data_IF_354717925741
#
_entry.id   IF_354717925741
#
_cell.length_a   1.000
_cell.length_b   1.000
_cell.length_c   1.000
_cell.angle_alpha   90.00
_cell.angle_beta   90.00
_cell.angle_gamma   90.00
#
_symmetry.space_group_name_H-M   'P 1'
#
loop_
_entity.id
_entity.type
_entity.pdbx_description
1 polymer ?
#
# COMPACT_ATOMS: atom_id res chain seq x y z
N UNK A 1 14.58 41.28 14.91
CA UNK A 1 15.58 41.19 14.02
C UNK A 1 17.39 40.48 13.55
N UNK A 2 17.88 41.22 14.24
CA UNK A 2 19.21 41.18 14.09
C UNK A 2 19.42 39.72 14.79
N UNK A 3 19.13 39.09 15.22
CA UNK A 3 19.69 37.84 15.95
C UNK A 3 18.63 36.50 14.99
N UNK A 4 17.92 36.80 14.95
CA UNK A 4 17.53 36.02 13.18
C UNK A 4 18.13 36.11 12.08
N UNK A 5 18.89 36.92 11.67
CA UNK A 5 19.40 37.13 11.04
C UNK A 5 21.00 36.08 10.46
N UNK A 6 21.19 36.47 12.73
CA UNK A 6 22.42 35.36 13.12
C UNK A 6 22.32 34.06 13.19
N UNK A 7 20.98 33.73 13.36
CA UNK A 7 20.75 32.04 13.09
C UNK A 7 20.82 31.75 11.68
N UNK A 8 20.30 32.34 10.57
CA UNK A 8 19.59 32.14 9.75
C UNK A 8 21.17 31.85 9.33
N UNK A 9 22.16 32.73 9.34
CA UNK A 9 23.67 32.43 8.43
C UNK A 9 23.88 30.99 9.02
N UNK A 10 23.69 30.81 10.41
CA UNK A 10 24.20 29.67 11.49
C UNK A 10 23.77 28.49 10.67
N UNK A 11 22.50 28.48 10.53
CA UNK A 11 21.58 26.96 9.49
C UNK A 11 22.23 26.97 8.60
N UNK A 12 22.54 28.13 7.57
CA UNK A 12 22.48 27.90 6.45
C UNK A 12 24.59 27.77 6.52
N UNK A 13 25.06 27.71 7.14
CA UNK A 13 26.62 27.43 7.40
C UNK A 13 26.65 25.72 7.31
N UNK A 14 25.42 25.16 8.02
CA UNK A 14 25.31 23.53 8.66
C UNK A 14 24.84 23.24 7.56
N UNK A 15 24.10 23.82 6.72
CA UNK A 15 23.95 22.75 5.47
C UNK A 15 24.86 22.06 4.35
N UNK A 16 24.56 21.09 3.99
CA UNK A 16 25.81 20.23 3.50
C UNK A 16 25.81 21.35 1.73
N UNK A 17 26.92 21.09 1.29
CA UNK A 17 27.71 22.12 0.06
C UNK A 17 26.79 21.69 -1.05
N UNK A 18 25.95 21.05 -1.71
CA UNK A 18 25.00 20.49 -2.46
C UNK A 18 23.91 21.44 -2.43
N UNK A 19 23.52 21.24 -0.96
CA UNK A 19 22.09 22.04 -1.00
C UNK A 19 22.05 23.43 -0.49
N UNK A 20 23.15 23.96 -1.03
CA UNK A 20 22.87 25.57 -0.31
C UNK A 20 22.41 26.23 -1.12
N UNK A 21 22.61 25.92 -2.35
CA UNK A 21 21.70 26.53 -3.83
C UNK A 21 20.18 26.33 -3.07
N UNK A 22 19.33 25.48 -2.85
CA UNK A 22 18.45 25.39 -1.94
C UNK A 22 17.88 26.36 -1.37
N UNK A 23 18.38 26.57 -0.49
CA UNK A 23 18.27 27.46 0.99
C UNK A 23 18.79 29.12 0.66
N UNK A 24 19.48 29.72 -0.74
CA UNK A 24 19.88 30.77 -0.86
C UNK A 24 18.82 31.41 -0.85
N UNK A 25 17.31 31.72 -1.36
CA UNK A 25 16.34 32.65 -1.51
C UNK A 25 16.13 32.59 0.04
N UNK A 26 15.77 31.92 1.16
CA UNK A 26 15.19 32.19 2.45
C UNK A 26 15.87 33.23 2.99
N UNK A 27 15.09 34.69 3.74
CA UNK A 27 16.05 35.54 4.17
C UNK A 27 15.78 35.13 6.18
N UNK A 28 14.52 34.45 6.48
CA UNK A 28 14.56 34.43 7.74
C UNK A 28 15.10 32.56 8.33
N UNK A 29 15.10 32.44 9.70
CA UNK A 29 15.46 30.96 10.16
C UNK A 29 14.27 30.21 9.86
N UNK A 30 12.71 31.00 9.82
CA UNK A 30 11.47 30.41 10.06
C UNK A 30 11.69 29.36 8.45
N UNK A 31 11.76 30.56 7.35
CA UNK A 31 11.49 30.41 6.03
C UNK A 31 13.09 29.07 5.58
N UNK A 32 13.91 28.92 6.39
CA UNK A 32 14.93 28.39 6.21
C UNK A 32 14.82 26.75 6.54
N UNK A 33 14.07 26.72 7.60
CA UNK A 33 13.36 25.78 8.78
C UNK A 33 12.08 25.17 8.10
N UNK A 34 11.25 25.68 7.51
CA UNK A 34 9.94 25.57 6.42
C UNK A 34 10.41 24.35 5.13
N UNK A 35 11.56 25.29 5.11
CA UNK A 35 11.42 24.45 3.77
C UNK A 35 12.65 23.20 3.47
N UNK A 36 13.24 23.42 4.99
CA UNK A 36 13.81 22.04 5.52
C UNK A 36 12.76 20.59 5.95
N UNK A 37 11.98 21.36 6.35
CA UNK A 37 10.75 20.65 6.97
C UNK A 37 10.21 19.86 5.60
N UNK A 38 9.83 20.52 4.64
CA UNK A 38 8.82 20.60 3.71
C UNK A 38 9.95 19.46 2.51
N UNK A 39 10.97 19.61 2.37
CA UNK A 39 11.46 18.58 1.89
C UNK A 39 12.35 17.27 2.36
N UNK A 40 12.23 17.68 3.64
CA UNK A 40 13.13 16.11 4.06
C UNK A 40 12.51 15.32 5.34
N UNK A 41 11.31 15.82 5.86
CA UNK A 41 10.38 15.65 6.96
C UNK A 41 8.68 15.11 5.71
N UNK A 42 8.57 13.71 6.47
CA UNK A 42 7.45 13.19 5.90
C UNK A 42 6.70 12.90 7.40
N UNK A 43 6.08 14.23 7.45
CA UNK A 43 5.25 14.08 9.00
C UNK A 43 3.87 12.79 8.52
N UNK A 44 3.63 12.65 7.93
CA UNK A 44 2.88 11.62 7.90
C UNK A 44 3.74 9.82 8.01
N UNK A 45 4.55 9.98 7.54
CA UNK A 45 5.29 8.59 7.84
C UNK A 45 5.73 8.47 9.39
N UNK A 46 6.23 10.09 10.12
CA UNK A 46 6.88 9.84 10.72
C UNK A 46 5.47 9.51 12.18
N UNK A 47 4.51 10.20 11.75
CA UNK A 47 3.36 9.63 12.55
C UNK A 47 2.78 8.54 12.39
N UNK A 48 2.68 7.44 11.93
CA UNK A 48 2.86 6.73 11.41
C UNK A 48 4.38 5.63 12.15
N UNK A 49 4.88 6.29 12.26
CA UNK A 49 5.99 5.68 13.11
C UNK A 49 5.84 5.38 14.58
N UNK A 50 5.30 7.00 14.72
CA UNK A 50 5.24 7.12 16.29
C UNK A 50 3.99 6.20 17.16
N UNK A 51 3.27 5.79 15.81
CA UNK A 51 2.05 5.45 16.30
C UNK A 51 2.11 3.63 16.68
N UNK A 52 2.75 3.33 15.43
CA UNK A 52 3.28 1.91 15.52
C UNK A 52 4.29 1.39 16.71
N UNK A 53 4.92 2.43 17.24
CA UNK A 53 5.91 2.29 18.65
C UNK A 53 5.30 2.79 19.67
N UNK A 54 3.71 3.45 19.49
CA UNK A 54 3.05 3.20 20.60
C UNK A 54 1.93 2.07 20.91
N UNK A 55 1.35 1.47 19.58
CA UNK A 55 1.09 0.16 19.79
C UNK A 55 1.73 -0.72 20.08
N UNK A 56 2.93 -0.97 20.00
CA UNK A 56 4.02 -1.68 20.13
C UNK A 56 4.01 -1.82 22.18
N UNK A 57 4.48 -0.28 22.37
CA UNK A 57 4.48 -0.07 23.76
C UNK A 57 3.40 -0.59 24.57
N UNK A 58 2.33 -0.47 24.09
CA UNK A 58 1.25 -0.32 25.06
C UNK A 58 0.53 -1.74 24.75
N UNK A 59 0.94 -2.73 23.73
CA UNK A 59 0.65 -4.00 23.26
C UNK A 59 1.07 -5.35 23.94
N UNK A 60 2.81 -4.63 24.75
CA UNK A 60 3.12 -5.41 25.59
C UNK A 60 2.82 -5.74 27.09
N UNK A 61 2.78 -7.22 26.69
CA UNK A 61 2.47 -7.90 28.04
C UNK A 61 3.07 -7.97 28.80
N UNK A 62 4.47 -7.46 29.53
CA UNK A 62 5.49 -7.18 30.46
C UNK A 62 6.26 -6.30 29.87
N UNK A 63 5.83 -4.54 30.18
CA UNK A 63 6.26 -3.51 30.18
C UNK A 63 7.77 -3.24 30.92
N UNK A 64 7.89 -3.97 31.64
CA UNK A 64 8.88 -3.90 32.53
C UNK A 64 8.71 -2.95 33.63
N UNK A 65 10.24 -1.93 34.22
CA UNK A 65 9.73 -1.24 35.23
C UNK A 65 8.58 0.15 34.73
N UNK A 66 7.53 -0.15 35.84
CA UNK A 66 6.30 0.89 35.24
C UNK A 66 7.56 2.80 35.24
N UNK A 67 8.41 3.11 35.40
CA UNK A 67 8.69 4.61 35.42
C UNK A 67 9.38 4.47 34.02
N UNK A 68 9.68 3.63 33.67
CA UNK A 68 10.24 3.22 31.79
C UNK A 68 9.26 3.23 31.00
N UNK A 69 8.20 2.47 31.20
CA UNK A 69 7.40 2.40 30.54
C UNK A 69 6.53 3.54 30.42
N UNK A 70 5.98 4.34 31.37
CA UNK A 70 5.30 5.99 31.75
C UNK A 70 5.97 6.39 30.88
N UNK A 71 7.97 6.19 31.23
CA UNK A 71 8.48 7.43 30.33
C UNK A 71 8.51 7.24 28.88
N UNK A 72 8.58 6.11 28.38
CA UNK A 72 8.54 5.82 27.08
C UNK A 72 6.87 6.43 26.47
N UNK A 73 5.84 6.12 27.19
CA UNK A 73 4.31 6.33 26.40
C UNK A 73 4.61 7.86 26.60
N UNK A 74 4.83 8.51 27.22
CA UNK A 74 5.15 10.00 27.62
C UNK A 74 5.68 10.56 26.24
N UNK A 75 6.84 9.89 26.12
CA UNK A 75 8.03 10.37 24.97
C UNK A 75 7.08 10.35 23.53
N UNK A 76 6.48 9.30 23.31
CA UNK A 76 6.12 8.87 22.15
C UNK A 76 4.52 10.08 22.19
N UNK A 77 4.02 9.97 23.38
CA UNK A 77 2.59 11.19 23.43
C UNK A 77 2.78 12.46 22.99
N UNK A 78 4.43 13.17 23.89
CA UNK A 78 4.66 14.46 22.85
C UNK A 78 4.81 14.05 21.48
N UNK A 79 5.70 13.42 21.12
CA UNK A 79 5.92 13.38 19.34
C UNK A 79 4.54 13.16 18.71
N UNK A 80 3.29 12.14 19.24
CA UNK A 80 2.29 12.23 18.65
C UNK A 80 1.64 14.12 18.58
N UNK A 81 1.34 14.81 19.49
CA UNK A 81 0.98 15.84 19.87
C UNK A 81 2.10 16.70 19.13
N UNK A 82 3.00 16.70 18.87
CA UNK A 82 3.43 17.76 18.21
C UNK A 82 3.54 17.69 16.27
N UNK A 83 3.15 16.41 15.95
CA UNK A 83 3.21 15.96 14.62
C UNK A 83 1.48 16.26 14.37
N UNK A 84 0.39 15.82 15.19
CA UNK A 84 -0.78 16.18 15.24
C UNK A 84 -1.62 16.96 16.50
N UNK A 85 -1.19 17.91 16.11
CA UNK A 85 -1.55 19.11 17.47
C UNK A 85 -2.78 18.92 18.09
N UNK A 86 -3.63 19.54 18.90
CA UNK A 86 -4.97 19.29 19.48
C UNK A 86 -5.62 20.74 18.34
N UNK A 87 -6.83 20.21 17.82
CA UNK A 87 -8.02 20.82 17.02
C UNK A 87 -7.98 22.20 17.94
N UNK A 88 -8.43 22.67 17.03
CA UNK A 88 -8.84 24.44 17.16
C UNK A 88 -10.01 24.86 17.09
N UNK A 89 -10.28 23.92 15.64
CA UNK A 89 -11.55 24.09 15.28
C UNK A 89 -12.93 22.78 15.06
N UNK A 90 -13.84 22.89 14.92
CA UNK A 90 -14.84 21.35 14.60
C UNK A 90 -13.95 20.85 13.02
N UNK A 91 -13.50 21.32 12.24
CA UNK A 91 -13.63 20.77 10.84
C UNK A 91 -11.83 20.29 11.08
N UNK A 92 -11.15 20.92 11.65
CA UNK A 92 -9.78 20.20 12.25
C UNK A 92 -10.03 19.01 13.28
N UNK A 93 -10.81 18.89 13.61
CA UNK A 93 -11.06 17.50 15.17
C UNK A 93 -11.61 16.60 13.66
N UNK A 94 -12.73 16.49 13.18
CA UNK A 94 -13.34 15.44 11.88
C UNK A 94 -11.94 15.40 11.35
N UNK A 95 -11.15 16.27 10.37
CA UNK A 95 -9.79 15.42 9.97
C UNK A 95 -8.99 14.92 10.71
N UNK A 96 -8.36 15.44 11.74
CA UNK A 96 -7.55 14.66 12.67
C UNK A 96 -8.16 13.38 13.28
N UNK A 97 -9.35 12.99 13.26
CA UNK A 97 -9.93 11.79 14.04
C UNK A 97 -9.97 10.83 12.67
N UNK A 98 -10.38 11.10 11.32
CA UNK A 98 -10.40 10.72 10.03
C UNK A 98 -8.89 9.90 9.95
N UNK A 99 -7.72 10.95 10.15
CA UNK A 99 -6.30 11.06 10.05
C UNK A 99 -5.77 9.73 10.54
N UNK A 100 -6.63 9.66 12.17
CA UNK A 100 -5.86 9.04 13.63
C UNK A 100 -6.34 6.88 12.95
N UNK A 101 -7.71 7.20 12.87
CA UNK A 101 -8.62 5.99 12.31
C UNK A 101 -7.73 5.38 10.74
N UNK A 102 -7.61 6.15 9.81
CA UNK A 102 -6.67 5.73 8.99
C UNK A 102 -5.23 5.18 9.47
N UNK A 103 -4.48 5.95 9.82
CA UNK A 103 -3.26 5.77 10.65
C UNK A 103 -3.87 4.16 11.35
N UNK A 104 -4.61 3.53 12.03
CA UNK A 104 -4.66 2.52 12.56
C UNK A 104 -5.27 1.11 11.57
N UNK A 105 -5.96 1.61 10.22
CA UNK A 105 -6.47 0.93 9.59
C UNK A 105 -5.03 0.42 8.67
N UNK A 106 -4.38 1.17 8.49
CA UNK A 106 -2.79 0.64 7.60
C UNK A 106 -2.10 0.07 8.54
N UNK A 107 -1.88 0.19 9.98
CA UNK A 107 -1.15 -0.39 10.84
C UNK A 107 -2.00 -1.96 10.53
N UNK A 108 -3.16 -2.20 10.47
CA UNK A 108 -4.07 -3.21 10.43
C UNK A 108 -3.63 -4.13 9.37
N UNK A 109 -2.81 -3.55 8.54
CA UNK A 109 -2.76 -4.32 6.79
C UNK A 109 -2.02 -5.17 7.38
N UNK A 110 -1.91 -6.63 6.50
CA UNK A 110 -0.80 -7.75 6.75
C UNK A 110 0.13 -7.44 6.27
N UNK A 111 1.17 -7.92 6.68
CA UNK A 111 2.86 -7.63 5.89
C UNK A 111 3.18 -7.66 4.51
N UNK A 112 2.31 -8.45 3.96
CA UNK A 112 2.69 -9.42 2.38
C UNK A 112 2.18 -7.43 1.64
N UNK A 113 1.65 -6.44 2.08
CA UNK A 113 0.98 -5.23 1.68
C UNK A 113 1.83 -4.40 2.28
N UNK A 114 2.62 -4.31 2.76
CA UNK A 114 4.10 -3.38 2.89
C UNK A 114 4.29 -2.29 2.04
N UNK A 115 3.95 -2.98 0.59
CA UNK A 115 4.05 -1.81 -0.63
C UNK A 115 2.88 -1.03 -0.69
N UNK A 116 1.94 -1.42 -0.52
CA UNK A 116 0.81 -0.60 -0.34
C UNK A 116 0.45 0.71 0.54
N UNK A 117 1.05 0.15 1.94
CA UNK A 117 1.28 1.06 2.73
C UNK A 117 2.57 2.37 2.78
N UNK A 118 3.59 1.91 2.12
CA UNK A 118 4.67 2.77 1.63
C UNK A 118 4.16 4.02 0.88
N UNK A 119 3.70 3.28 -0.41
CA UNK A 119 3.13 4.15 -1.69
C UNK A 119 1.88 5.06 -0.71
N UNK A 120 1.35 5.02 0.07
CA UNK A 120 -0.12 5.24 0.88
C UNK A 120 1.24 6.39 1.68
N UNK A 121 1.86 6.39 2.48
CA UNK A 121 2.87 6.66 3.56
C UNK A 121 3.93 7.87 2.87
N UNK A 122 4.21 7.99 1.33
CA UNK A 122 4.90 8.33 0.94
C UNK A 122 3.93 9.88 -0.15
N UNK A 123 3.22 9.75 0.24
CA UNK A 123 2.35 10.79 0.10
C UNK A 123 2.55 12.00 0.55
N UNK A 124 2.97 13.14 0.25
CA UNK A 124 3.08 14.13 0.69
C UNK A 124 1.95 15.11 1.74
N UNK A 125 0.56 14.25 1.29
CA UNK A 125 -0.99 14.72 1.96
C UNK A 125 -1.49 13.34 2.78
N UNK A 126 -1.49 13.53 3.96
CA UNK A 126 -1.98 12.64 4.89
C UNK A 126 -3.15 12.39 4.32
N UNK A 127 -3.33 11.00 3.90
CA UNK A 127 -4.98 11.19 3.09
C UNK A 127 -5.93 10.67 4.13
N UNK A 128 -7.18 11.35 3.87
CA UNK A 128 -8.24 10.81 5.02
C UNK A 128 -8.73 9.51 4.37
N UNK A 129 -9.70 9.11 5.56
CA UNK A 129 -10.31 8.08 5.31
C UNK A 129 -10.61 7.22 4.19
N UNK A 130 -11.53 8.29 3.18
CA UNK A 130 -11.88 7.97 2.01
C UNK A 130 -11.26 7.68 1.14
N UNK A 131 -9.97 8.72 1.05
CA UNK A 131 -8.89 8.91 -0.28
C UNK A 131 -8.13 7.67 0.19
N UNK A 132 -7.70 7.20 1.49
CA UNK A 132 -6.81 6.17 1.92
C UNK A 132 -7.69 4.53 1.59
N UNK A 133 -8.85 4.27 1.92
CA UNK A 133 -9.51 3.69 1.25
C UNK A 133 -9.94 3.26 -0.74
N UNK A 134 -9.77 4.41 -1.24
CA UNK A 134 -9.91 4.72 -2.25
C UNK A 134 -8.42 4.29 -2.96
N UNK A 135 -7.44 4.38 -2.61
CA UNK A 135 -6.11 3.82 -2.66
C UNK A 135 -5.70 2.96 -2.64
N UNK A 136 -5.98 2.00 -1.62
CA UNK A 136 -6.07 0.55 -0.87
C UNK A 136 -6.94 -0.49 -2.12
N UNK A 137 -7.95 0.16 -2.32
CA UNK A 137 -9.13 -0.56 -3.27
C UNK A 137 -8.27 -0.89 -4.43
N UNK A 138 -7.42 0.56 -5.33
CA UNK A 138 -7.04 0.73 -6.23
C UNK A 138 -5.84 -0.48 -6.76
N UNK A 139 -5.10 -0.18 -5.68
CA UNK A 139 -3.82 -0.90 -5.58
C UNK A 139 -4.14 -2.67 -5.57
N UNK A 140 -4.56 -2.69 -4.53
CA UNK A 140 -5.42 -4.63 -4.80
C UNK A 140 -6.46 -4.42 -5.73
N UNK A 141 -6.39 -4.16 -6.02
CA UNK A 141 -7.65 -4.77 -7.40
C UNK A 141 -6.70 -4.51 -9.33
N UNK A 142 -5.26 -4.29 -8.82
CA UNK A 142 -4.52 -3.89 -10.35
C UNK A 142 -4.07 -5.37 -10.27
N UNK A 143 -3.84 -6.56 -10.98
CA UNK A 143 -3.37 -7.64 -11.27
C UNK A 143 -1.99 -7.42 -11.65
N UNK A 144 -1.03 -7.75 -11.03
CA UNK A 144 0.58 -7.68 -10.64
C UNK A 144 0.82 -8.27 -12.34
N UNK A 145 0.63 -7.31 -13.09
CA UNK A 145 1.41 -7.50 -14.84
C UNK A 145 2.64 -7.43 -14.79
N UNK A 146 3.29 -8.26 -14.92
CA UNK A 146 4.63 -8.51 -15.04
C UNK A 146 5.29 -7.26 -16.21
N UNK A 147 5.52 -6.37 -16.53
CA UNK A 147 5.89 -5.98 -17.69
C UNK A 147 7.34 -6.33 -18.28
N UNK A 148 6.94 -6.81 -18.99
CA UNK A 148 7.93 -7.62 -19.82
C UNK A 148 8.90 -6.70 -20.74
N UNK A 149 9.77 -6.55 -20.53
CA UNK A 149 10.48 -5.39 -21.62
C UNK A 149 9.94 -5.58 -23.17
N UNK A 150 9.43 -4.45 -23.62
CA UNK A 150 8.87 -4.39 -24.96
C UNK A 150 10.36 -4.09 -25.98
N UNK A 151 10.19 -5.56 -27.15
CA UNK A 151 11.04 -4.91 -27.76
C UNK A 151 10.30 -4.57 -28.69
N UNK A 152 10.54 -3.81 -29.07
CA UNK A 152 10.08 -2.81 -30.34
C UNK A 152 10.37 -3.14 -32.05
N UNK A 153 9.15 -3.36 -32.70
CA UNK A 153 9.16 -4.01 -34.04
C UNK A 153 8.55 -3.38 -34.81
N UNK A 154 9.05 -2.29 -35.65
CA UNK A 154 8.13 -1.15 -36.72
C UNK A 154 7.67 -1.86 -37.51
N UNK A 155 6.13 -1.01 -38.56
CA UNK A 155 6.49 -0.82 -39.99
C UNK A 155 5.34 -1.57 -40.42
N UNK A 156 4.31 -0.68 -40.96
CA UNK A 156 3.70 -0.55 -42.12
C UNK A 156 2.87 -2.00 -43.16
N UNK A 157 1.61 -1.43 -43.55
CA UNK A 157 0.93 -1.77 -44.71
C UNK A 157 1.15 -2.28 -46.17
N UNK A 158 0.50 -4.06 -45.74
CA UNK A 158 0.29 -4.19 -47.90
C UNK A 158 -0.52 -5.55 -47.74
N UNK A 159 -1.14 -5.74 -49.17
CA UNK A 159 -2.07 -6.50 -49.32
C UNK A 159 -1.63 -7.51 -49.80
N UNK A 160 -3.02 -9.01 -49.39
CA UNK A 160 -3.48 -9.66 -50.44
C UNK A 160 -2.70 -10.91 -50.96
N UNK A 161 -2.69 -12.16 -51.02
CA UNK A 161 -3.38 -13.33 -51.51
C UNK A 161 -2.84 -14.10 -50.90
N UNK A 162 -4.37 -15.31 -51.45
CA UNK A 162 -4.40 -16.30 -51.13
C UNK A 162 -3.80 -17.86 -51.19
N UNK A 163 -3.39 -18.77 -50.42
CA UNK A 163 -3.66 -19.78 -50.72
C UNK A 163 -3.28 -20.72 -50.16
N UNK A 164 -4.23 -21.95 -49.99
CA UNK A 164 -4.71 -23.14 -49.09
C UNK A 164 -3.51 -24.00 -48.12
N UNK A 165 -3.58 -24.37 -47.03
CA UNK A 165 -4.04 -25.34 -46.47
C UNK A 165 -4.10 -25.41 -44.87
N UNK A 166 -4.43 -26.39 -44.30
CA UNK A 166 -3.95 -26.74 -43.14
C UNK A 166 -4.87 -26.12 -42.17
N UNK A 167 -5.87 -26.76 -40.98
CA UNK A 167 -6.59 -26.90 -40.16
C UNK A 167 -5.53 -27.19 -38.88
N UNK A 168 -5.59 -26.43 -38.09
CA UNK A 168 -5.58 -26.57 -36.88
C UNK A 168 -6.34 -25.38 -35.74
N UNK A 169 -7.68 -26.16 -35.65
CA UNK A 169 -8.21 -25.45 -34.50
C UNK A 169 -7.46 -24.65 -33.42
N UNK A 170 -7.06 -23.70 -32.38
CA UNK A 170 -6.57 -23.05 -31.43
C UNK A 170 -7.11 -23.76 -30.09
N UNK A 171 -6.46 -24.64 -29.57
CA UNK A 171 -6.79 -25.61 -28.60
C UNK A 171 -7.11 -24.56 -27.10
N UNK A 172 -8.69 -24.31 -26.91
CA UNK A 172 -9.25 -23.64 -26.33
C UNK A 172 -8.66 -24.76 -25.13
N UNK A 173 -8.04 -23.65 -23.98
CA UNK A 173 -7.78 -24.03 -22.74
C UNK A 173 -8.82 -24.67 -22.16
N UNK A 174 -8.34 -25.85 -21.37
CA UNK A 174 -9.24 -26.52 -20.40
C UNK A 174 -10.34 -25.60 -19.59
N UNK A 175 -11.53 -25.59 -19.50
CA UNK A 175 -12.24 -24.22 -18.83
C UNK A 175 -12.40 -24.16 -17.71
N UNK A 176 -11.52 -23.60 -16.73
CA UNK A 176 -11.56 -23.15 -15.01
C UNK A 176 -13.20 -22.68 -14.68
N UNK A 177 -13.07 -23.02 -13.47
CA UNK A 177 -14.45 -23.18 -13.07
C UNK A 177 -14.14 -22.19 -11.38
N UNK A 178 -15.17 -21.06 -12.18
CA UNK A 178 -15.14 -19.79 -11.42
C UNK A 178 -15.31 -20.04 -9.72
N UNK A 179 -16.02 -20.62 -9.24
CA UNK A 179 -15.99 -21.36 -7.63
C UNK A 179 -14.68 -21.88 -7.42
N UNK A 180 -13.80 -22.94 -7.51
CA UNK A 180 -13.31 -23.45 -7.01
C UNK A 180 -11.68 -23.58 -7.58
N UNK A 181 -11.90 -23.14 -8.89
CA UNK A 181 -10.66 -22.50 -9.70
C UNK A 181 -9.29 -23.24 -10.54
N UNK A 182 -10.09 -24.45 -10.16
CA UNK A 182 -9.98 -26.14 -11.00
C UNK A 182 -9.87 -25.82 -12.48
N UNK A 183 -8.88 -26.29 -13.41
CA UNK A 183 -9.38 -26.65 -14.75
C UNK A 183 -9.86 -27.52 -15.05
N UNK A 184 -11.01 -28.07 -16.02
CA UNK A 184 -11.07 -29.18 -16.98
C UNK A 184 -13.10 -29.23 -16.89
N UNK A 185 -13.47 -27.98 -15.99
CA UNK A 185 -14.99 -28.24 -15.70
C UNK A 185 -15.28 -26.45 -15.33
N UNK A 186 -16.79 -25.89 -15.85
CA UNK A 186 -16.94 -24.63 -15.34
C UNK A 186 -18.13 -25.13 -14.12
N UNK A 187 -18.06 -23.78 -13.64
CA UNK A 187 -19.07 -23.97 -12.30
C UNK A 187 -20.33 -24.62 -12.25
N UNK A 188 -21.36 -24.91 -13.20
CA UNK A 188 -22.21 -25.68 -13.75
C UNK A 188 -22.19 -26.99 -13.01
N UNK A 189 -20.72 -27.36 -13.36
CA UNK A 189 -20.51 -29.16 -13.28
C UNK A 189 -19.30 -29.18 -11.69
N UNK A 190 -19.16 -27.79 -10.70
CA UNK A 190 -18.30 -27.81 -9.83
C UNK A 190 -18.48 -29.35 -8.48
N UNK A 191 -18.24 -30.06 -8.58
CA UNK A 191 -18.34 -30.91 -7.50
C UNK A 191 -18.44 -30.71 -5.99
N UNK A 192 -17.59 -29.41 -5.71
CA UNK A 192 -17.70 -28.72 -4.69
C UNK A 192 -18.83 -27.57 -4.30
N UNK A 193 -19.14 -27.59 -5.23
CA UNK A 193 -20.57 -26.55 -4.85
C UNK A 193 -21.73 -27.71 -5.26
N UNK A 194 -21.64 -28.75 -6.01
CA UNK A 194 -22.86 -29.48 -6.56
C UNK A 194 -23.16 -30.99 -5.64
N UNK A 195 -22.18 -31.56 -5.13
CA UNK A 195 -21.40 -32.40 -4.90
C UNK A 195 -21.24 -33.51 -6.11
N UNK A 196 -21.09 -34.80 -5.32
CA UNK A 196 -20.67 -36.38 -6.20
C UNK A 196 -21.68 -36.64 -6.96
N UNK A 197 -22.31 -37.23 -7.59
CA UNK A 197 -23.38 -37.85 -8.06
C UNK A 197 -22.99 -39.36 -7.57
N UNK A 198 -23.60 -39.63 -6.95
CA UNK A 198 -24.00 -41.00 -6.65
C UNK A 198 -23.48 -42.43 -7.89
N UNK A 199 -22.02 -42.51 -7.66
CA UNK A 199 -21.54 -43.54 -8.67
C UNK A 199 -22.58 -44.65 -8.48
N UNK A 200 -23.40 -44.93 -9.98
CA UNK A 200 -24.18 -46.17 -10.50
C UNK A 200 -22.72 -46.94 -10.50
N UNK A 201 -23.14 -48.13 -9.96
CA UNK A 201 -22.09 -49.32 -10.26
C UNK A 201 -22.90 -49.89 -11.55
N UNK A 202 -21.90 -49.73 -12.60
CA UNK A 202 -21.88 -50.39 -13.91
C UNK A 202 -21.69 -51.89 -13.78
N UNK A 203 -23.18 -52.78 -13.87
CA UNK A 203 -23.18 -54.03 -13.65
C UNK A 203 -22.19 -54.68 -15.20
N UNK A 204 -21.00 -55.26 -14.75
CA UNK A 204 -20.41 -56.50 -15.68
C UNK A 204 -20.79 -56.85 -15.83
N UNK A 205 -21.18 -57.70 -17.44
CA UNK A 205 -21.98 -58.50 -17.85
C UNK A 205 -21.11 -60.04 -17.37
N UNK A 206 -21.18 -60.96 -16.81
CA UNK A 206 -20.73 -62.19 -16.89
C UNK A 206 -22.24 -63.35 -16.92
N UNK A 207 -21.66 -63.83 -18.21
CA UNK A 207 -22.74 -64.72 -18.12
C UNK A 207 -22.87 -66.71 -17.30
N UNK A 208 -23.90 -67.11 -17.48
CA UNK A 208 -23.40 -68.10 -16.10
C UNK A 208 -23.45 -69.13 -16.99
N UNK A 209 -22.76 -70.44 -16.47
CA UNK A 209 -22.61 -71.94 -16.84
C UNK A 209 -23.99 -72.66 -16.13
N UNK A 210 -23.86 -73.71 -16.67
CA UNK A 210 -24.71 -74.56 -17.18
C UNK A 210 -26.30 -74.17 -17.30
#
# INVERSE_FOLDING_TARGET
>A
MKIDAQLCIVIKSTIHSSLKQMFRSYETCLEVWAQAKLLYTNDTQRLYGVCQDLFTVIGLRNPGPMAEYLGKVHALLHDFNELLPPASTLAEELEQQSKFFMLLALYGLFDDSSHVRDQILGSPVIPNFTSTCSALLRILSKPMIETSPHIDDSSVMAAQRDDRSQSRKPSRGRPKCDHCGKLGHRIDRCYALHGCPPRSVAMANSDPPP
#
